data_IF_952792760812
#
_entry.id   IF_952792760812
#
_cell.length_a   1.000
_cell.length_b   1.000
_cell.length_c   1.000
_cell.angle_alpha   90.00
_cell.angle_beta   90.00
_cell.angle_gamma   90.00
#
_symmetry.space_group_name_H-M   'P 1'
#
loop_
_entity.id
_entity.type
_entity.pdbx_description
1 polymer ?
#
# COMPACT_ATOMS: atom_id res chain seq x y z
N UNK A 1 -34.68 11.47 -51.41
CA UNK A 1 -34.44 11.36 -50.04
C UNK A 1 -33.44 10.40 -49.49
N UNK A 2 -32.03 10.77 -48.80
CA UNK A 2 -30.86 10.08 -48.56
C UNK A 2 -30.79 9.87 -47.37
N UNK A 3 -30.61 8.94 -47.02
CA UNK A 3 -30.40 8.34 -45.55
C UNK A 3 -28.72 8.29 -45.22
N UNK A 4 -28.30 9.03 -44.21
CA UNK A 4 -27.08 9.18 -43.92
C UNK A 4 -26.43 8.62 -42.75
N UNK A 5 -25.82 7.63 -42.63
CA UNK A 5 -24.87 6.79 -42.15
C UNK A 5 -24.21 7.22 -40.85
N UNK A 6 -24.49 7.88 -39.96
CA UNK A 6 -22.87 8.25 -39.44
C UNK A 6 -22.12 7.02 -38.87
N UNK A 7 -21.31 6.81 -39.68
CA UNK A 7 -20.03 5.81 -38.83
C UNK A 7 -19.55 6.83 -37.68
N UNK A 8 -18.95 6.49 -36.81
CA UNK A 8 -18.10 6.54 -35.87
C UNK A 8 -16.81 6.53 -36.29
N UNK A 9 -15.64 7.55 -35.71
CA UNK A 9 -14.11 7.22 -36.65
C UNK A 9 -13.51 6.23 -35.73
N UNK A 10 -12.81 6.05 -36.01
CA UNK A 10 -11.46 4.91 -35.54
C UNK A 10 -10.95 4.79 -34.74
N UNK A 11 -11.04 3.95 -33.74
CA UNK A 11 -10.13 3.65 -32.81
C UNK A 11 -8.65 3.07 -33.15
N UNK A 12 -7.24 4.01 -33.43
CA UNK A 12 -6.20 3.85 -33.75
C UNK A 12 -5.62 2.43 -32.55
N UNK A 13 -4.92 1.62 -32.92
CA UNK A 13 -4.23 0.93 -31.97
C UNK A 13 -2.61 1.45 -31.33
N UNK A 14 -3.42 1.47 -29.86
CA UNK A 14 -1.91 1.92 -29.06
C UNK A 14 -0.92 1.29 -29.21
N UNK A 15 0.08 1.61 -29.74
CA UNK A 15 1.48 1.20 -30.23
C UNK A 15 2.53 1.75 -29.14
N UNK A 16 2.04 1.63 -28.48
CA UNK A 16 3.12 2.62 -27.16
C UNK A 16 3.37 1.43 -26.22
N UNK A 17 2.98 -0.19 -26.24
CA UNK A 17 2.71 -0.94 -25.20
C UNK A 17 4.26 -1.76 -25.57
N UNK A 18 4.53 -1.69 -27.09
CA UNK A 18 5.37 -2.79 -27.39
C UNK A 18 6.99 -2.13 -27.04
N UNK A 19 6.76 -0.76 -26.77
CA UNK A 19 8.38 -0.11 -27.20
C UNK A 19 8.90 -0.35 -25.66
N UNK A 20 8.49 -0.44 -24.21
CA UNK A 20 8.84 -0.88 -23.52
C UNK A 20 9.01 -2.16 -22.84
N UNK A 21 8.50 -3.25 -23.53
CA UNK A 21 9.03 -4.85 -23.09
C UNK A 21 10.16 -5.08 -23.77
N UNK A 22 10.59 -4.70 -25.46
CA UNK A 22 11.56 -4.65 -26.17
C UNK A 22 13.01 -4.20 -25.56
N UNK A 23 12.82 -3.13 -24.64
CA UNK A 23 14.23 -2.43 -24.55
C UNK A 23 14.45 -3.13 -23.28
N UNK A 24 13.77 -3.89 -22.29
CA UNK A 24 13.86 -5.02 -21.20
C UNK A 24 14.57 -5.89 -21.44
N UNK A 25 14.65 -6.77 -22.44
CA UNK A 25 15.12 -8.35 -23.05
C UNK A 25 16.54 -7.73 -23.39
N UNK A 26 16.94 -6.58 -24.06
CA UNK A 26 18.25 -6.19 -24.81
C UNK A 26 19.03 -5.64 -22.98
N UNK A 27 18.15 -5.23 -22.38
CA UNK A 27 19.02 -4.99 -21.19
C UNK A 27 19.41 -5.99 -20.10
N UNK A 28 18.21 -7.33 -20.01
CA UNK A 28 18.96 -8.23 -19.56
C UNK A 28 20.07 -8.97 -19.84
N UNK A 29 20.32 -9.34 -20.91
CA UNK A 29 21.38 -9.43 -21.37
C UNK A 29 22.88 -8.90 -21.25
N UNK A 30 22.48 -7.70 -21.47
CA UNK A 30 23.56 -6.33 -21.09
C UNK A 30 23.87 -6.74 -19.56
N UNK A 31 22.93 -6.73 -18.79
CA UNK A 31 23.09 -7.03 -17.20
C UNK A 31 23.95 -7.97 -16.88
N UNK A 32 23.46 -9.19 -17.04
CA UNK A 32 24.21 -10.64 -17.18
C UNK A 32 26.05 -10.60 -17.76
N UNK A 33 26.01 -9.49 -18.59
CA UNK A 33 27.82 -9.82 -19.51
C UNK A 33 28.28 -8.42 -18.30
N UNK A 34 28.03 -7.17 -17.95
CA UNK A 34 28.09 -6.41 -17.10
C UNK A 34 28.78 -7.06 -15.41
N UNK A 35 27.64 -7.80 -15.20
CA UNK A 35 28.00 -8.66 -13.83
C UNK A 35 29.05 -9.76 -13.82
N UNK A 36 29.48 -10.18 -15.09
CA UNK A 36 30.72 -10.78 -15.37
C UNK A 36 31.84 -10.35 -15.57
N UNK A 37 32.32 -8.65 -15.56
CA UNK A 37 32.79 -8.10 -16.25
C UNK A 37 33.62 -7.29 -15.12
N UNK A 38 32.94 -6.83 -14.02
CA UNK A 38 33.08 -5.83 -12.75
C UNK A 38 33.34 -6.55 -11.74
N UNK A 39 34.32 -6.27 -10.99
CA UNK A 39 34.55 -6.51 -9.23
C UNK A 39 32.77 -7.01 -8.52
N UNK A 40 33.00 -7.89 -8.45
CA UNK A 40 31.80 -8.73 -7.92
C UNK A 40 30.66 -7.93 -6.51
N UNK A 41 31.56 -7.21 -5.97
CA UNK A 41 30.60 -6.38 -4.68
C UNK A 41 30.54 -5.03 -5.60
N UNK A 42 31.32 -4.28 -6.53
CA UNK A 42 30.46 -3.38 -7.61
C UNK A 42 29.55 -3.58 -8.44
N UNK A 43 29.43 -4.95 -8.97
CA UNK A 43 28.34 -5.48 -9.45
C UNK A 43 27.33 -5.75 -8.29
N UNK A 44 27.37 -6.20 -7.51
CA UNK A 44 26.17 -6.48 -6.49
C UNK A 44 25.81 -5.09 -6.48
N UNK A 45 26.26 -4.22 -5.90
CA UNK A 45 25.86 -2.49 -5.93
C UNK A 45 25.29 -2.30 -6.86
N UNK A 46 25.50 -2.37 -7.75
CA UNK A 46 24.71 -1.57 -9.08
C UNK A 46 23.51 -2.62 -9.82
N UNK A 47 23.52 -4.17 -9.65
CA UNK A 47 22.44 -4.74 -9.42
C UNK A 47 20.94 -4.53 -8.29
N UNK A 48 21.69 -4.02 -7.28
CA UNK A 48 20.75 -3.91 -5.89
C UNK A 48 20.00 -2.73 -6.45
N UNK A 49 20.87 -1.22 -7.11
CA UNK A 49 20.64 -0.23 -7.20
C UNK A 49 19.28 -0.40 -8.83
N UNK A 50 20.00 -0.86 -9.69
CA UNK A 50 18.52 -1.55 -10.51
C UNK A 50 17.29 -2.22 -10.36
N UNK A 51 17.73 -2.71 -9.30
CA UNK A 51 16.05 -3.53 -8.86
C UNK A 51 15.10 -2.89 -7.92
N UNK A 52 15.94 -1.80 -7.06
CA UNK A 52 15.06 -0.71 -6.28
C UNK A 52 14.76 -0.14 -7.77
N UNK A 53 15.08 0.14 -8.51
CA UNK A 53 15.00 1.20 -9.13
C UNK A 53 13.52 0.81 -10.00
N UNK A 54 13.96 -0.49 -10.71
CA UNK A 54 12.47 -1.14 -11.66
C UNK A 54 11.20 -1.66 -10.43
N UNK A 55 11.50 -2.33 -9.16
CA UNK A 55 10.77 -1.81 -8.15
C UNK A 55 9.70 -0.75 -7.86
N UNK A 56 10.65 0.90 -7.90
CA UNK A 56 9.77 1.50 -7.71
C UNK A 56 9.10 1.95 -9.02
N UNK A 57 9.38 1.82 -10.38
CA UNK A 57 8.95 1.94 -11.55
C UNK A 57 7.61 1.22 -11.38
N UNK A 58 7.56 -0.02 -11.23
CA UNK A 58 6.48 -1.32 -11.21
C UNK A 58 5.18 -0.27 -10.28
N UNK A 59 5.74 0.12 -8.65
CA UNK A 59 4.70 0.24 -8.30
C UNK A 59 4.23 1.42 -8.12
N UNK A 60 4.91 2.82 -8.77
CA UNK A 60 4.38 3.74 -9.78
C UNK A 60 3.31 3.14 -10.68
N UNK A 61 3.67 2.49 -11.65
CA UNK A 61 2.38 2.01 -12.16
C UNK A 61 1.05 1.13 -11.75
N UNK A 62 1.17 0.60 -10.95
CA UNK A 62 0.35 0.18 -10.27
C UNK A 62 -0.61 1.07 -9.62
N UNK A 63 -0.01 2.30 -9.17
CA UNK A 63 -0.64 3.53 -8.47
C UNK A 63 -1.28 4.31 -9.86
N UNK A 64 -0.53 4.67 -11.02
CA UNK A 64 -1.42 4.88 -12.03
C UNK A 64 -2.52 3.93 -12.10
N UNK A 65 -2.32 2.35 -12.78
CA UNK A 65 -3.49 1.39 -13.11
C UNK A 65 -4.83 1.70 -11.99
N UNK A 66 -4.12 2.30 -10.37
CA UNK A 66 -5.53 2.38 -9.62
C UNK A 66 -6.17 4.30 -9.96
N UNK A 67 -5.31 5.05 -10.72
CA UNK A 67 -6.16 5.95 -10.79
C UNK A 67 -6.76 5.82 -11.99
N UNK A 68 -6.29 5.49 -13.22
CA UNK A 68 -7.19 4.93 -14.25
C UNK A 68 -8.53 3.84 -13.66
N UNK A 69 -8.26 2.90 -12.89
CA UNK A 69 -9.74 2.33 -12.44
C UNK A 69 -10.32 2.90 -11.71
N UNK A 70 -10.28 3.73 -10.87
CA UNK A 70 -11.19 5.34 -9.93
C UNK A 70 -11.93 6.07 -11.23
N UNK A 71 -11.12 6.38 -12.31
CA UNK A 71 -11.66 7.48 -13.84
C UNK A 71 -12.76 6.55 -13.91
N UNK A 72 -12.70 5.24 -14.47
CA UNK A 72 -13.77 3.76 -14.86
C UNK A 72 -15.18 3.93 -14.27
N UNK A 73 -14.65 4.39 -12.89
CA UNK A 73 -15.62 4.28 -11.78
C UNK A 73 -16.14 5.58 -11.86
N UNK A 74 -15.80 6.61 -12.11
CA UNK A 74 -16.29 8.22 -11.95
C UNK A 74 -17.51 8.20 -13.09
N UNK A 75 -16.99 7.28 -14.25
CA UNK A 75 -17.48 7.05 -15.96
C UNK A 75 -18.99 6.23 -16.21
N UNK A 76 -18.46 5.20 -14.83
CA UNK A 76 -20.02 4.28 -14.56
C UNK A 76 -20.92 5.41 -13.77
N UNK A 77 -20.77 5.66 -12.93
CA UNK A 77 -21.76 7.13 -12.28
C UNK A 77 -22.10 7.75 -13.30
N UNK A 78 -21.46 8.77 -14.16
CA UNK A 78 -21.77 9.41 -14.96
C UNK A 78 -23.06 8.93 -16.04
N UNK A 79 -23.03 7.71 -16.45
CA UNK A 79 -23.75 6.40 -16.84
C UNK A 79 -24.92 6.79 -16.52
N UNK A 80 -24.81 6.28 -15.55
CA UNK A 80 -25.91 5.96 -14.04
C UNK A 80 -26.94 6.80 -13.86
N UNK A 81 -26.50 8.28 -14.02
CA UNK A 81 -27.08 9.68 -13.50
C UNK A 81 -27.62 10.14 -14.95
N UNK A 82 -27.36 9.47 -16.29
CA UNK A 82 -27.93 9.95 -17.60
C UNK A 82 -29.34 9.20 -17.20
N UNK A 83 -29.03 8.05 -17.02
CA UNK A 83 -29.75 6.97 -17.46
C UNK A 83 -31.24 7.09 -16.13
N UNK A 84 -30.67 7.84 -15.76
CA UNK A 84 -32.41 8.27 -14.57
C UNK A 84 -32.09 7.43 -13.07
N UNK A 85 -31.07 6.55 -13.03
CA UNK A 85 -30.76 5.46 -12.02
C UNK A 85 -32.08 4.75 -11.82
N UNK A 86 -32.41 4.24 -12.46
CA UNK A 86 -33.18 3.19 -12.34
C UNK A 86 -33.09 1.79 -11.72
N UNK A 87 -31.58 1.97 -11.48
CA UNK A 87 -31.17 0.47 -10.41
C UNK A 87 -29.88 1.25 -9.75
N UNK A 88 -30.19 2.07 -9.34
CA UNK A 88 -27.95 2.75 -8.58
C UNK A 88 -27.53 2.69 -9.43
N UNK A 89 -27.86 2.20 -10.32
CA UNK A 89 -26.12 2.80 -11.33
C UNK A 89 -25.82 1.30 -11.48
N UNK A 90 -26.16 0.18 -10.57
CA UNK A 90 -25.43 -1.59 -11.08
C UNK A 90 -25.20 -1.54 -12.07
N UNK A 91 -26.03 -1.54 -13.05
CA UNK A 91 -26.06 -1.77 -14.45
C UNK A 91 -24.78 -1.46 -15.17
N UNK A 92 -24.52 0.01 -14.82
CA UNK A 92 -23.68 0.74 -15.36
C UNK A 92 -21.80 0.07 -14.69
N UNK A 93 -22.23 0.28 -13.55
CA UNK A 93 -21.17 -0.02 -12.79
C UNK A 93 -20.42 -1.55 -13.41
N UNK A 94 -21.01 -2.56 -13.24
CA UNK A 94 -21.07 -3.83 -14.18
C UNK A 94 -20.83 -3.79 -15.72
N UNK A 95 -21.27 -2.88 -16.59
CA UNK A 95 -21.19 -2.96 -17.98
C UNK A 95 -19.50 -2.43 -17.86
N UNK A 96 -19.53 -1.24 -17.37
CA UNK A 96 -17.85 -0.46 -17.33
C UNK A 96 -16.84 -1.46 -16.83
N UNK A 97 -17.16 -2.14 -15.80
CA UNK A 97 -15.80 -3.33 -15.22
C UNK A 97 -15.89 -4.54 -16.66
N UNK A 98 -16.61 -4.96 -17.02
CA UNK A 98 -16.75 -5.92 -18.01
C UNK A 98 -16.51 -5.43 -19.21
N UNK A 99 -16.47 -3.83 -20.02
CA UNK A 99 -15.98 -3.60 -20.87
C UNK A 99 -14.43 -3.51 -20.41
N UNK A 100 -13.76 -2.86 -19.26
CA UNK A 100 -12.21 -2.79 -19.14
C UNK A 100 -11.82 -4.18 -18.24
N UNK A 101 -12.57 -5.49 -17.92
CA UNK A 101 -12.28 -6.64 -17.83
C UNK A 101 -11.34 -7.55 -19.00
N UNK A 102 -12.72 -7.59 -20.17
CA UNK A 102 -12.45 -7.97 -21.23
C UNK A 102 -11.36 -7.13 -22.29
N UNK A 103 -10.92 -6.00 -22.51
CA UNK A 103 -9.69 -5.69 -22.35
C UNK A 103 -8.76 -6.21 -22.35
N UNK A 104 -8.32 -5.88 -20.67
CA UNK A 104 -7.13 -6.71 -20.18
C UNK A 104 -7.29 -8.00 -19.92
N UNK A 105 -7.92 -9.04 -20.37
CA UNK A 105 -8.46 -10.50 -20.07
C UNK A 105 -8.63 -10.90 -18.62
N UNK A 106 -9.11 -10.10 -18.08
CA UNK A 106 -9.53 -10.45 -16.61
C UNK A 106 -10.68 -10.55 -16.66
N UNK A 107 -11.67 -11.62 -15.26
CA UNK A 107 -13.35 -11.65 -15.03
C UNK A 107 -13.69 -10.49 -14.76
N UNK A 108 -14.84 -10.13 -15.07
CA UNK A 108 -16.01 -9.32 -14.39
C UNK A 108 -15.83 -9.10 -12.75
N UNK A 109 -15.78 -10.35 -12.14
CA UNK A 109 -15.59 -10.44 -10.85
C UNK A 109 -14.56 -9.54 -10.40
N UNK A 110 -13.18 -10.05 -10.91
CA UNK A 110 -11.71 -9.43 -10.29
C UNK A 110 -11.72 -8.23 -10.78
N UNK A 111 -12.24 -7.35 -11.94
CA UNK A 111 -12.29 -6.27 -12.15
C UNK A 111 -12.98 -5.33 -11.16
N UNK A 112 -14.28 -5.80 -10.72
CA UNK A 112 -15.21 -5.53 -10.10
C UNK A 112 -13.89 -5.00 -8.67
N UNK A 113 -13.61 -5.86 -8.20
CA UNK A 113 -12.63 -5.68 -6.92
C UNK A 113 -11.69 -4.84 -7.08
N UNK A 114 -10.75 -4.71 -7.88
CA UNK A 114 -9.63 -4.13 -8.34
C UNK A 114 -10.09 -2.26 -8.72
N UNK A 115 -11.25 -2.53 -9.41
CA UNK A 115 -11.66 -0.70 -9.25
C UNK A 115 -12.33 -0.94 -7.68
N UNK A 116 -13.08 -1.10 -7.40
CA UNK A 116 -13.67 -1.03 -5.56
C UNK A 116 -12.55 -0.61 -4.67
N UNK A 117 -10.99 -1.84 -5.12
CA UNK A 117 -10.20 -1.10 -4.23
C UNK A 117 -9.13 -0.31 -4.95
N UNK A 118 -9.22 0.40 -6.18
CA UNK A 118 -8.78 1.48 -6.31
C UNK A 118 -9.36 2.75 -6.13
N UNK A 119 -10.77 2.98 -5.90
CA UNK A 119 -11.40 3.93 -5.70
C UNK A 119 -11.07 3.95 -4.25
N UNK A 120 -11.34 3.11 -2.89
CA UNK A 120 -10.81 3.41 -1.73
C UNK A 120 -9.15 3.93 -1.68
N UNK A 121 -8.70 3.49 -2.52
CA UNK A 121 -7.04 3.77 -2.95
C UNK A 121 -7.08 5.61 -3.00
N UNK A 122 -7.39 5.74 -4.21
CA UNK A 122 -7.69 7.17 -4.63
C UNK A 122 -8.27 7.90 -3.43
N UNK A 123 -9.90 7.92 -3.37
CA UNK A 123 -10.26 8.88 -2.35
C UNK A 123 -10.18 8.75 -0.88
N UNK A 124 -10.23 7.73 -0.44
CA UNK A 124 -10.03 7.42 1.01
C UNK A 124 -8.43 7.44 1.33
N UNK A 125 -7.45 6.85 0.68
CA UNK A 125 -5.61 7.52 1.08
C UNK A 125 -5.33 8.00 0.32
N UNK A 126 -5.52 9.28 0.06
CA UNK A 126 -4.98 10.32 -1.28
C UNK A 126 -2.93 10.29 -1.02
N UNK A 127 -2.35 9.69 0.83
CA UNK A 127 -1.07 10.19 0.74
C UNK A 127 -0.52 9.00 0.43
N UNK A 128 -1.19 7.93 0.76
CA UNK A 128 -1.12 6.20 0.21
C UNK A 128 -0.61 6.03 -1.12
N UNK A 129 -1.99 6.74 -1.58
CA UNK A 129 -1.76 6.73 -3.49
C UNK A 129 -0.68 7.56 -3.75
N UNK A 130 0.05 8.44 -3.22
CA UNK A 130 1.08 9.46 -3.93
C UNK A 130 2.23 8.52 -3.02
N UNK A 131 2.13 8.46 -2.39
CA UNK A 131 3.79 7.34 -1.40
C UNK A 131 3.52 6.06 -2.67
N UNK A 132 3.11 6.16 -3.40
CA UNK A 132 2.64 4.34 -4.09
C UNK A 132 3.45 5.43 -5.74
N UNK A 133 2.67 6.14 -5.94
CA UNK A 133 3.15 6.82 -7.30
C UNK A 133 4.61 7.45 -7.58
N UNK A 134 5.13 7.45 -5.98
CA UNK A 134 6.54 7.94 -5.87
C UNK A 134 7.08 6.71 -5.92
N UNK A 135 6.63 5.55 -5.56
CA UNK A 135 7.84 4.62 -5.30
C UNK A 135 8.01 4.50 -4.35
N UNK A 136 7.77 4.90 -3.08
CA UNK A 136 8.55 5.14 -1.73
C UNK A 136 7.52 4.11 -1.01
N UNK A 137 6.38 3.59 -1.26
CA UNK A 137 5.98 2.48 -0.65
C UNK A 137 5.84 1.38 -1.97
N UNK A 138 5.61 0.21 -1.56
CA UNK A 138 5.19 -0.83 -2.43
C UNK A 138 3.66 -1.51 -2.56
N UNK A 139 3.11 -2.04 -3.33
CA UNK A 139 1.80 -1.86 -3.63
C UNK A 139 1.09 -2.81 -3.00
N UNK A 140 1.99 -3.92 -2.03
CA UNK A 140 1.28 -4.72 -0.81
C UNK A 140 1.57 -3.91 0.00
N UNK A 141 2.35 -2.86 0.59
CA UNK A 141 1.77 -2.05 1.61
C UNK A 141 0.93 -1.15 1.31
N UNK A 142 0.47 -0.76 0.29
CA UNK A 142 -0.56 0.05 0.08
C UNK A 142 -2.11 -0.98 0.45
N UNK A 143 -1.92 -1.78 0.00
CA UNK A 143 -3.11 -2.72 0.10
C UNK A 143 -3.18 -3.33 1.58
N UNK A 144 -2.53 -3.42 2.56
CA UNK A 144 -1.81 -3.78 3.46
C UNK A 144 -2.57 -2.44 4.36
N UNK A 145 -2.22 -1.17 4.62
CA UNK A 145 -2.90 -0.09 5.23
C UNK A 145 -4.06 -0.03 4.87
N UNK A 146 -4.66 -0.31 3.76
CA UNK A 146 -5.91 -0.16 3.58
C UNK A 146 -6.69 -1.62 3.96
N UNK A 147 -6.75 -2.61 3.75
CA UNK A 147 -7.16 -3.27 4.64
C UNK A 147 -7.34 -3.64 6.19
N UNK A 148 -6.23 -3.07 6.84
CA UNK A 148 -6.45 -2.63 8.16
C UNK A 148 -7.18 -1.05 8.41
N UNK A 149 -7.18 -0.18 7.41
CA UNK A 149 -7.87 0.88 7.92
C UNK A 149 -9.38 0.56 7.54
N UNK A 150 -9.82 -0.47 6.44
CA UNK A 150 -11.50 -0.25 6.24
C UNK A 150 -12.22 -0.39 7.41
N UNK A 151 -12.18 -0.57 8.51
CA UNK A 151 -13.19 -0.27 9.86
C UNK A 151 -13.60 1.09 10.52
N UNK A 152 -12.45 1.85 10.03
CA UNK A 152 -12.37 3.71 9.83
C UNK A 152 -13.27 3.93 9.49
N UNK A 153 -14.67 4.34 9.71
CA UNK A 153 -15.41 5.22 9.32
C UNK A 153 -15.23 7.07 9.31
N UNK A 154 -14.71 7.02 10.49
CA UNK A 154 -14.37 8.70 10.65
C UNK A 154 -12.89 8.85 9.93
N UNK A 155 -13.36 10.24 8.57
CA UNK A 155 -12.56 10.35 7.98
C UNK A 155 -11.25 10.99 8.34
N UNK A 156 -11.37 12.09 9.25
CA UNK A 156 -10.30 12.42 9.94
C UNK A 156 -9.18 11.79 10.84
N UNK A 157 -10.26 10.39 12.02
CA UNK A 157 -9.52 9.40 11.98
C UNK A 157 -8.75 8.52 10.84
N UNK A 158 -8.99 8.51 9.99
CA UNK A 158 -8.28 7.72 8.69
C UNK A 158 -7.08 8.43 8.40
N UNK A 159 -7.55 9.34 8.34
CA UNK A 159 -6.08 10.37 7.63
C UNK A 159 -5.07 10.60 8.87
N UNK A 160 -5.34 10.39 10.03
CA UNK A 160 -4.59 10.46 10.99
C UNK A 160 -3.58 9.33 11.30
N UNK A 161 -4.60 7.74 10.99
CA UNK A 161 -4.13 6.67 10.79
C UNK A 161 -3.03 6.74 9.42
N UNK A 162 -3.58 7.05 8.65
CA UNK A 162 -3.27 6.76 7.17
C UNK A 162 -1.40 7.28 7.92
N UNK A 163 -1.65 8.72 8.06
CA UNK A 163 0.00 9.29 8.13
C UNK A 163 0.99 8.60 9.38
N UNK A 164 0.12 8.06 10.09
CA UNK A 164 1.12 7.38 11.16
C UNK A 164 1.54 5.81 10.35
N UNK A 165 0.95 5.27 9.69
CA UNK A 165 0.90 4.01 8.88
C UNK A 165 1.75 4.00 8.02
N UNK A 166 2.05 5.33 7.11
CA UNK A 166 2.84 5.75 6.33
C UNK A 166 4.55 6.29 6.64
N UNK A 167 4.85 6.42 8.08
CA UNK A 167 5.97 7.20 8.68
C UNK A 167 6.47 5.94 8.40
N UNK A 168 5.38 4.60 8.82
CA UNK A 168 6.34 3.20 9.28
C UNK A 168 6.43 2.42 7.69
N UNK A 169 5.66 2.03 6.91
CA UNK A 169 5.73 1.73 5.90
C UNK A 169 6.61 1.97 5.04
N UNK A 170 7.42 3.50 5.00
CA UNK A 170 8.58 3.81 3.98
C UNK A 170 10.01 2.89 4.63
N UNK A 171 9.66 2.86 6.17
CA UNK A 171 11.02 2.11 6.75
C UNK A 171 10.86 0.62 6.49
N UNK A 172 9.93 -0.07 7.10
CA UNK A 172 9.77 -1.14 7.29
C UNK A 172 9.17 -2.31 6.73
N UNK A 173 9.62 -3.67 6.28
CA UNK A 173 8.80 -4.64 5.90
C UNK A 173 7.49 -4.57 5.98
N UNK A 174 6.54 -5.66 5.36
CA UNK A 174 5.13 -5.77 4.67
C UNK A 174 4.93 -6.39 6.11
N UNK A 175 5.92 -7.38 6.48
CA UNK A 175 5.96 -8.37 7.71
C UNK A 175 5.34 -7.45 8.90
N UNK A 176 6.45 -6.72 9.44
CA UNK A 176 6.23 -5.55 10.25
C UNK A 176 5.00 -4.34 10.47
N UNK A 177 5.26 -4.03 9.44
CA UNK A 177 4.18 -3.09 9.20
C UNK A 177 2.64 -3.87 9.26
N UNK A 178 2.22 -4.67 8.97
CA UNK A 178 1.14 -5.50 9.91
C UNK A 178 0.35 -5.05 11.07
N UNK A 179 1.53 -5.91 12.25
CA UNK A 179 0.87 -5.31 13.70
C UNK A 179 0.60 -3.90 13.76
N UNK A 180 2.00 -2.96 13.35
CA UNK A 180 1.48 -1.78 13.46
C UNK A 180 0.25 -1.08 12.97
N UNK A 181 -0.14 -1.17 12.24
CA UNK A 181 -1.95 -1.03 11.42
C UNK A 181 -2.68 -1.46 11.97
N UNK A 182 -2.77 -2.68 12.43
CA UNK A 182 -3.50 -3.21 13.51
C UNK A 182 -3.42 -2.54 14.78
N UNK A 183 -2.52 -1.98 15.15
CA UNK A 183 -2.55 -1.12 16.46
C UNK A 183 -2.62 -0.09 16.30
N UNK A 184 -2.26 1.02 15.33
CA UNK A 184 -2.34 2.15 15.01
C UNK A 184 -4.02 2.45 14.77
N UNK A 185 -4.61 1.64 14.25
CA UNK A 185 -6.03 1.37 14.55
C UNK A 185 -6.78 2.20 15.38
N UNK A 186 -5.89 0.55 16.16
CA UNK A 186 -6.59 0.46 17.63
C UNK A 186 -6.89 2.34 18.89
N UNK A 187 -6.02 2.69 17.79
CA UNK A 187 -5.45 3.86 19.30
C UNK A 187 -5.41 5.09 18.63
N UNK A 188 -5.94 5.30 17.24
CA UNK A 188 -6.34 6.79 17.39
C UNK A 188 -7.25 7.16 17.86
N UNK A 189 -7.10 8.67 18.25
CA UNK A 189 -7.57 9.15 19.34
C UNK A 189 -9.22 8.89 18.79
N UNK A 190 -9.84 8.59 19.76
CA UNK A 190 -10.76 8.46 19.90
C UNK A 190 -11.21 10.07 20.26
N UNK A 191 -11.93 10.74 18.91
CA UNK A 191 -12.14 12.08 19.26
C UNK A 191 -12.89 12.67 20.74
N UNK A 192 -12.02 13.53 21.28
CA UNK A 192 -12.73 13.68 22.85
C UNK A 192 -14.46 14.36 22.47
N UNK A 193 -15.30 13.48 22.91
CA UNK A 193 -16.55 14.08 22.87
C UNK A 193 -16.13 15.57 23.80
N UNK A 194 -16.95 16.67 23.40
CA UNK A 194 -16.78 17.77 23.99
C UNK A 194 -17.58 18.18 24.99
N UNK A 195 -17.10 16.90 26.44
CA UNK A 195 -17.64 16.56 27.55
C UNK A 195 -16.66 16.62 28.93
N UNK A 196 -15.44 16.15 28.05
CA UNK A 196 -14.43 16.61 29.32
C UNK A 196 -14.05 17.75 29.86
N UNK A 197 -14.69 18.40 30.21
CA UNK A 197 -15.05 19.80 31.19
C UNK A 197 -14.76 19.88 32.59
N UNK A 198 -14.94 18.28 32.93
CA UNK A 198 -15.16 18.32 34.22
C UNK A 198 -13.72 18.08 35.36
N UNK A 199 -13.30 19.24 35.59
CA UNK A 199 -12.46 18.99 36.84
C UNK A 199 -11.25 18.24 37.17
N UNK A 200 -10.16 18.98 36.85
CA UNK A 200 -9.31 18.83 37.57
C UNK A 200 -8.02 19.71 37.88
N UNK A 201 -8.43 20.79 38.31
CA UNK A 201 -7.84 21.79 39.28
C UNK A 201 -7.86 21.27 41.13
N UNK A 202 -6.46 20.70 41.11
CA UNK A 202 -5.81 20.56 42.45
C UNK A 202 -4.45 20.02 42.30
N UNK A 203 -3.26 20.00 42.87
CA UNK A 203 -2.98 21.57 43.58
C UNK A 203 -1.67 21.50 43.46
N UNK A 204 -1.04 22.60 43.14
CA UNK A 204 0.30 23.03 43.51
C UNK A 204 0.85 23.71 45.30
N UNK A 205 0.92 22.56 45.39
CA UNK A 205 1.39 23.46 47.22
C UNK A 205 2.34 22.22 47.60
N UNK A 206 3.39 23.16 48.22
CA UNK A 206 4.41 22.17 48.52
C UNK A 206 5.54 22.43 48.18
N UNK A 207 6.74 23.28 47.79
CA UNK A 207 8.20 23.47 47.38
C UNK A 207 8.05 23.84 48.91
N UNK A 208 9.15 23.10 49.89
CA UNK A 208 10.15 23.28 50.50
C UNK A 208 11.27 22.56 50.90
N UNK A 209 12.23 23.03 50.53
CA UNK A 209 14.01 22.83 51.40
C UNK A 209 13.77 21.92 51.73
N UNK A 210 15.63 21.33 51.11
CA UNK A 210 17.05 20.90 52.07
C UNK A 210 17.32 19.39 52.32
N UNK A 211 18.58 19.44 51.31
CA UNK A 211 19.80 18.72 51.58
C UNK A 211 20.16 17.61 52.11
N UNK A 212 20.36 16.49 51.51
CA UNK A 212 21.61 15.81 51.82
C UNK A 212 21.25 14.35 52.72
N UNK A 213 20.96 13.48 52.36
CA UNK A 213 21.62 12.43 53.48
C UNK A 213 21.82 11.65 52.23
N UNK A 214 22.68 10.96 51.78
CA UNK A 214 23.12 9.54 50.92
C UNK A 214 22.30 8.15 51.67
N UNK A 215 22.01 7.55 50.77
CA UNK A 215 21.63 6.16 50.83
C UNK A 215 21.84 5.51 48.92
N UNK A 216 23.00 5.14 48.58
CA UNK A 216 23.47 3.80 48.25
C UNK A 216 22.24 2.76 47.74
N UNK A 217 21.93 2.87 46.82
CA UNK A 217 21.87 1.23 46.02
C UNK A 217 22.20 0.73 44.73
N UNK A 218 22.90 -0.16 44.65
CA UNK A 218 23.92 -1.04 43.73
C UNK A 218 22.68 -1.08 42.43
N UNK A 219 23.84 -1.44 41.09
CA UNK A 219 23.11 -1.74 39.83
C UNK A 219 22.69 -3.51 40.23
N UNK A 220 22.16 -3.50 39.75
CA UNK A 220 21.59 -4.57 39.00
C UNK A 220 22.39 -5.39 37.94
N UNK A 221 22.70 -6.26 38.31
CA UNK A 221 23.68 -7.49 37.46
C UNK A 221 22.98 -8.20 36.69
N UNK A 222 22.57 -7.95 35.59
CA UNK A 222 22.22 -9.33 34.86
C UNK A 222 23.49 -10.51 34.49
N UNK A 223 22.15 -11.76 34.66
CA UNK A 223 23.31 -13.11 34.52
C UNK A 223 23.18 -13.22 32.61
N UNK A 224 24.07 -13.81 32.21
CA UNK A 224 24.26 -14.67 30.65
C UNK A 224 23.52 -15.91 30.95
N UNK A 225 22.91 -16.29 29.52
CA UNK A 225 22.65 -17.70 29.46
C UNK A 225 23.55 -19.32 28.80
N UNK A 226 23.24 -20.01 30.33
CA UNK A 226 24.09 -21.39 30.11
C UNK A 226 23.31 -22.04 29.31
N UNK A 227 24.18 -23.01 28.31
CA UNK A 227 24.04 -23.75 27.43
C UNK A 227 23.67 -25.01 27.13
N UNK A 228 23.20 -25.08 25.90
CA UNK A 228 23.41 -26.77 25.32
C UNK A 228 21.91 -27.15 25.54
N UNK A 229 21.40 -27.28 25.01
CA UNK A 229 20.25 -28.67 24.33
C UNK A 229 20.57 -29.70 22.88
N UNK A 230 21.65 -30.32 22.74
CA UNK A 230 21.44 -30.87 21.55
C UNK A 230 20.42 -31.26 20.98
N UNK A 231 20.25 -31.72 19.88
CA UNK A 231 18.72 -31.78 19.04
C UNK A 231 19.69 -32.70 17.77
N UNK A 232 19.58 -34.08 18.31
CA UNK A 232 19.92 -35.55 17.23
C UNK A 232 19.03 -35.15 16.58
N UNK A 233 19.29 -35.42 15.25
CA UNK A 233 19.18 -35.66 13.39
C UNK A 233 18.21 -36.80 13.24
N UNK A 234 17.34 -37.09 13.19
CA UNK A 234 16.64 -38.29 13.01
C UNK A 234 16.27 -38.57 11.39
N UNK A 235 17.06 -39.21 10.67
CA UNK A 235 16.67 -39.17 9.16
C UNK A 235 15.81 -40.42 9.02
N UNK A 236 14.59 -40.23 8.67
CA UNK A 236 13.38 -41.59 8.76
C UNK A 236 12.88 -41.88 7.19
N UNK A 237 13.62 -41.45 6.07
CA UNK A 237 13.03 -41.43 4.74
C UNK A 237 12.45 -43.12 4.78
N UNK A 238 11.14 -43.08 4.58
CA UNK A 238 10.68 -43.87 4.23
C UNK A 238 10.01 -44.19 2.60
N UNK A 239 10.38 -44.68 1.67
CA UNK A 239 9.54 -45.32 0.83
C UNK A 239 8.67 -45.87 0.54
N UNK A 240 8.00 -45.19 -0.13
CA UNK A 240 6.62 -45.87 -0.87
C UNK A 240 6.17 -44.73 -2.40
#
# INVERSE_FOLDING_TARGET
>A
MFTTTSTPPGAAPHTGAAAGAAAGAAGAAALVDAVTTIDPYDALSATTDLLVSLRSNIHALHALEATVLAAGHQIAHRIADADGGQDHGEFAHRAVAAELGLAVHESDRAMTIKINHAVTLVTDYPNTHDALLTGRISHPHARTIIDCGTNITNPTQRSSYETIALDIAERETIGRLRPYCVNSRNNTPRNPSMNDTGTRTSSAACMSKNSTTACHNSPRSFPPPSRSVSRTVSTRWRSG
#
